data_IF_812652950084
#
_entry.id   IF_812652950084
#
_cell.length_a   1.000
_cell.length_b   1.000
_cell.length_c   1.000
_cell.angle_alpha   90.00
_cell.angle_beta   90.00
_cell.angle_gamma   90.00
#
_symmetry.space_group_name_H-M   'P 1'
#
loop_
_entity.id
_entity.type
_entity.pdbx_description
1 polymer ?
#
# COMPACT_ATOMS: atom_id res chain seq x y z
N UNK A 1 -17.32 -18.19 -6.66
CA UNK A 1 -16.82 -19.06 -7.26
C UNK A 1 -15.68 -19.72 -6.66
N UNK A 2 -15.36 -20.95 -6.67
CA UNK A 2 -14.91 -21.92 -5.89
C UNK A 2 -13.62 -22.34 -6.75
N UNK A 3 -12.64 -21.77 -6.40
CA UNK A 3 -11.36 -22.00 -7.23
C UNK A 3 -10.36 -23.58 -6.65
N UNK A 4 -10.37 -24.52 -7.50
CA UNK A 4 -9.94 -25.88 -7.28
C UNK A 4 -8.64 -25.66 -7.48
N UNK A 5 -7.47 -26.15 -7.45
CA UNK A 5 -6.25 -26.09 -7.87
C UNK A 5 -5.90 -28.09 -7.96
N UNK A 6 -5.39 -28.61 -8.66
CA UNK A 6 -4.88 -29.22 -8.85
C UNK A 6 -3.23 -29.77 -8.05
N UNK A 7 -3.21 -30.86 -7.15
CA UNK A 7 -2.34 -30.88 -6.28
C UNK A 7 -1.22 -30.70 -6.83
N UNK A 8 -0.43 -30.32 -6.15
CA UNK A 8 1.53 -30.40 -6.08
C UNK A 8 2.04 -29.00 -5.35
N UNK A 9 1.73 -27.57 -6.46
CA UNK A 9 2.44 -26.53 -6.21
C UNK A 9 1.98 -25.54 -5.73
N UNK A 10 2.06 -25.32 -4.15
CA UNK A 10 1.54 -24.07 -3.20
C UNK A 10 2.12 -22.60 -4.19
N UNK A 11 0.79 -21.86 -3.91
CA UNK A 11 0.79 -20.76 -4.60
C UNK A 11 1.01 -19.76 -3.25
N UNK A 12 1.87 -19.19 -3.61
CA UNK A 12 2.63 -17.88 -2.21
C UNK A 12 1.29 -17.08 -2.12
N UNK A 13 0.79 -16.94 -3.01
CA UNK A 13 -0.55 -15.81 -3.06
C UNK A 13 -1.79 -15.85 -2.34
N UNK A 14 -2.04 -17.19 -2.37
CA UNK A 14 -3.26 -17.44 -1.69
C UNK A 14 -2.85 -18.48 -0.34
N UNK A 15 -2.96 -18.17 0.83
CA UNK A 15 -3.00 -18.66 2.03
C UNK A 15 -3.23 -19.74 2.34
N UNK A 16 -4.98 -19.80 1.54
CA UNK A 16 -5.57 -21.35 1.46
C UNK A 16 -5.89 -22.49 1.95
N UNK A 17 -4.33 -22.68 1.77
CA UNK A 17 -3.76 -24.18 2.14
C UNK A 17 -2.08 -23.74 2.94
N UNK A 18 -1.41 -22.92 3.72
CA UNK A 18 -0.54 -22.47 4.26
C UNK A 18 -0.27 -23.01 5.74
N UNK A 19 -0.07 -24.18 5.93
CA UNK A 19 -0.18 -24.59 7.14
C UNK A 19 0.82 -23.97 8.28
N UNK A 20 1.27 -23.05 8.24
CA UNK A 20 1.45 -21.65 9.26
C UNK A 20 0.46 -21.34 9.71
N UNK A 21 -0.65 -20.56 8.16
CA UNK A 21 -1.41 -20.15 8.84
C UNK A 21 -2.92 -20.78 9.70
N UNK A 22 -2.85 -22.15 9.49
CA UNK A 22 -3.49 -22.85 10.06
C UNK A 22 -3.47 -22.95 11.59
N UNK A 23 -1.96 -22.79 11.75
CA UNK A 23 -1.63 -22.92 13.48
C UNK A 23 -1.29 -21.31 14.10
N UNK A 24 -1.46 -20.17 13.11
CA UNK A 24 -1.88 -19.00 13.58
C UNK A 24 -3.38 -18.72 14.07
N UNK A 25 -4.20 -19.27 13.25
CA UNK A 25 -5.68 -19.36 13.58
C UNK A 25 -5.41 -19.94 14.99
N UNK A 26 -5.28 -21.04 14.89
CA UNK A 26 -5.89 -22.37 16.22
C UNK A 26 -4.67 -21.73 17.41
N UNK A 27 -3.67 -20.59 17.13
CA UNK A 27 -2.64 -20.28 18.42
C UNK A 27 -2.72 -19.18 18.90
N UNK A 28 -3.64 -18.22 18.01
CA UNK A 28 -3.01 -16.57 18.55
C UNK A 28 -4.51 -16.19 17.89
N UNK A 29 -5.34 -16.54 17.38
CA UNK A 29 -6.52 -16.01 16.76
C UNK A 29 -7.28 -16.38 18.25
N UNK A 30 -7.63 -16.83 19.50
CA UNK A 30 -8.00 -17.20 20.31
C UNK A 30 -9.64 -16.52 20.20
N UNK A 31 -10.95 -17.08 20.47
CA UNK A 31 -11.84 -16.41 20.13
C UNK A 31 -12.22 -15.42 21.42
N UNK A 32 -11.59 -15.73 22.46
CA UNK A 32 -11.69 -14.61 23.08
C UNK A 32 -10.64 -13.11 22.55
N UNK A 33 -9.45 -13.42 22.14
CA UNK A 33 -9.22 -12.22 21.96
C UNK A 33 -9.80 -12.07 20.46
N UNK A 34 -10.02 -12.37 19.67
CA UNK A 34 -10.79 -11.78 18.44
C UNK A 34 -12.40 -10.89 18.82
N UNK A 35 -13.08 -11.98 20.15
CA UNK A 35 -14.02 -10.79 20.45
C UNK A 35 -14.06 -9.68 20.75
N UNK A 36 -12.59 -9.15 21.67
CA UNK A 36 -12.39 -7.65 21.77
C UNK A 36 -12.10 -7.12 20.34
N UNK A 37 -11.34 -7.56 19.23
CA UNK A 37 -11.01 -7.15 18.19
C UNK A 37 -12.85 -7.10 17.19
N UNK A 38 -13.46 -7.59 17.59
CA UNK A 38 -14.68 -7.46 16.57
C UNK A 38 -16.29 -7.42 17.19
N UNK A 39 -15.84 -6.51 18.08
CA UNK A 39 -17.13 -5.76 19.22
C UNK A 39 -17.82 -4.87 18.24
N UNK A 40 -17.32 -4.87 16.66
CA UNK A 40 -18.46 -4.01 16.13
C UNK A 40 -18.54 -4.66 14.56
N UNK A 41 -19.76 -5.61 14.70
CA UNK A 41 -20.75 -5.73 14.00
C UNK A 41 -20.41 -6.98 13.14
N UNK A 42 -21.00 -8.49 13.85
CA UNK A 42 -21.69 -9.21 12.95
C UNK A 42 -22.92 -8.68 11.89
N UNK A 43 -22.60 -8.93 10.54
CA UNK A 43 -23.33 -9.29 9.63
C UNK A 43 -23.16 -10.08 8.43
N UNK A 44 -23.47 -11.22 8.53
CA UNK A 44 -23.88 -11.83 7.13
C UNK A 44 -22.78 -12.08 5.67
N UNK A 45 -22.10 -12.98 5.34
CA UNK A 45 -21.85 -13.12 4.18
C UNK A 45 -22.65 -13.11 3.34
N UNK A 46 -22.99 -12.09 2.58
CA UNK A 46 -23.52 -12.15 0.94
C UNK A 46 -22.38 -10.92 0.31
N UNK A 47 -22.39 -11.64 -1.18
CA UNK A 47 -21.45 -10.58 -2.07
C UNK A 47 -20.97 -9.12 -1.75
N UNK A 48 -19.50 -9.15 -1.69
CA UNK A 48 -19.07 -8.21 -1.09
C UNK A 48 -19.34 -6.30 -1.66
N UNK A 49 -19.91 -5.64 -1.00
CA UNK A 49 -21.02 -5.10 -1.78
C UNK A 49 -20.10 -3.65 -2.14
N UNK A 50 -20.57 -3.58 -3.36
CA UNK A 50 -19.68 -2.87 -4.44
C UNK A 50 -19.37 -1.13 -4.26
N UNK A 51 -19.08 -0.93 -4.46
CA UNK A 51 -19.00 1.06 -4.70
C UNK A 51 -19.91 0.89 -5.83
N UNK A 52 -20.43 2.08 -5.72
CA UNK A 52 -20.76 2.18 -7.56
C UNK A 52 -21.86 3.41 -7.27
N UNK A 53 -21.70 4.52 -8.51
CA UNK A 53 -22.89 5.45 -8.57
C UNK A 53 -23.60 5.28 -9.90
N UNK A 54 -24.71 5.29 -9.38
CA UNK A 54 -26.42 4.99 -10.08
C UNK A 54 -26.28 5.95 -11.01
N UNK A 55 -26.36 6.26 -12.21
CA UNK A 55 -26.50 7.98 -12.86
C UNK A 55 -27.50 7.16 -14.59
N UNK A 56 -28.00 8.58 -14.96
CA UNK A 56 -29.40 7.88 -16.34
C UNK A 56 -30.57 7.80 -15.41
N UNK A 57 -31.26 7.53 -16.48
CA UNK A 57 -33.17 7.54 -16.40
C UNK A 57 -33.55 8.40 -14.85
N UNK A 58 -34.44 8.13 -14.66
CA UNK A 58 -35.61 9.02 -14.16
C UNK A 58 -35.34 8.48 -11.86
N UNK A 59 -33.67 8.86 -11.29
CA UNK A 59 -34.08 8.40 -9.87
C UNK A 59 -34.59 9.19 -8.57
N UNK A 60 -35.53 8.61 -8.06
CA UNK A 60 -36.60 9.47 -6.79
C UNK A 60 -36.19 8.37 -5.74
N UNK A 61 -35.43 9.71 -4.98
CA UNK A 61 -34.69 8.18 -3.29
C UNK A 61 -35.76 8.95 -1.83
N UNK A 62 -36.61 9.88 -2.66
CA UNK A 62 -37.49 9.89 -1.48
C UNK A 62 -36.95 10.61 0.09
N UNK A 63 -36.26 11.29 -0.33
CA UNK A 63 -35.18 12.02 0.58
C UNK A 63 -36.71 13.18 1.14
N UNK A 64 -36.39 12.74 2.60
CA UNK A 64 -37.71 13.67 3.51
C UNK A 64 -38.86 13.85 2.95
N UNK A 65 -39.09 12.48 2.11
CA UNK A 65 -40.64 12.41 1.56
C UNK A 65 -41.05 13.01 0.74
N UNK A 66 -39.72 14.28 0.31
CA UNK A 66 -40.15 14.53 -1.51
C UNK A 66 -38.83 13.28 -2.41
N UNK A 67 -39.89 13.28 -3.78
CA UNK A 67 -39.80 12.46 -4.23
C UNK A 67 -39.10 13.11 -5.59
N UNK A 68 -38.96 14.10 -5.55
CA UNK A 68 -37.94 15.01 -6.78
C UNK A 68 -37.17 14.13 -6.80
N UNK A 69 -37.30 14.17 -8.80
CA UNK A 69 -35.60 13.62 -9.35
C UNK A 69 -34.73 14.25 -8.97
N UNK A 70 -33.26 13.09 -9.06
CA UNK A 70 -32.23 13.78 -8.40
C UNK A 70 -31.33 12.98 -10.24
N UNK A 71 -30.09 13.82 -10.31
CA UNK A 71 -29.26 13.25 -11.26
C UNK A 71 -28.07 12.01 -10.93
N UNK A 72 -28.15 11.60 -9.66
CA UNK A 72 -27.06 10.11 -9.25
C UNK A 72 -27.64 10.16 -7.58
N UNK A 73 -27.16 8.79 -7.68
CA UNK A 73 -27.25 8.34 -6.40
C UNK A 73 -26.37 6.97 -6.08
N UNK A 74 -24.89 7.47 -5.16
CA UNK A 74 -23.76 6.98 -4.66
C UNK A 74 -23.84 5.74 -3.39
N UNK A 75 -23.98 4.31 -3.69
CA UNK A 75 -24.03 3.11 -2.94
C UNK A 75 -22.61 2.84 -2.66
N UNK A 76 -22.39 2.82 -1.21
CA UNK A 76 -21.14 2.14 -0.41
C UNK A 76 -21.70 1.59 0.34
N UNK A 77 -20.67 -0.33 0.19
CA UNK A 77 -20.78 -1.45 0.51
C UNK A 77 -22.33 -1.50 1.94
N UNK A 78 -23.29 -1.30 0.10
CA UNK A 78 -24.88 -1.76 0.41
C UNK A 78 -25.57 -0.30 1.37
N UNK A 79 -24.95 0.82 1.27
CA UNK A 79 -25.39 1.56 1.46
C UNK A 79 -25.74 3.02 0.98
N UNK A 80 -26.84 3.26 0.69
CA UNK A 80 -27.11 5.14 -0.06
C UNK A 80 -26.15 5.93 1.33
N UNK A 81 -24.69 6.42 0.54
CA UNK A 81 -24.21 7.16 0.95
C UNK A 81 -23.90 8.91 0.10
N UNK A 82 -24.30 8.68 -0.54
CA UNK A 82 -24.80 10.68 -1.24
C UNK A 82 -25.76 10.38 -2.39
N UNK A 83 -26.70 11.34 -2.69
CA UNK A 83 -27.61 11.16 -3.29
C UNK A 83 -27.94 12.76 -3.45
N UNK A 84 -28.24 13.45 -5.31
CA UNK A 84 -28.27 14.60 -5.82
C UNK A 84 -27.12 15.03 -7.23
N UNK A 85 -27.04 15.39 -7.39
CA UNK A 85 -26.26 16.12 -8.82
C UNK A 85 -25.10 15.43 -8.59
N UNK A 86 -24.64 14.71 -10.21
CA UNK A 86 -23.36 13.77 -9.91
C UNK A 86 -22.45 14.11 -9.73
N UNK A 87 -21.90 16.08 -9.81
CA UNK A 87 -20.81 15.95 -9.06
C UNK A 87 -20.34 15.78 -7.70
N UNK A 88 -21.81 15.82 -6.96
CA UNK A 88 -21.59 15.95 -5.97
C UNK A 88 -21.79 14.81 -4.87
N UNK A 89 -22.48 13.80 -5.66
CA UNK A 89 -22.55 11.95 -5.53
C UNK A 89 -20.72 11.62 -6.06
N UNK A 90 -20.37 11.73 -6.72
CA UNK A 90 -19.07 11.80 -7.14
C UNK A 90 -17.84 12.30 -5.91
N UNK A 91 -18.03 13.40 -5.86
CA UNK A 91 -17.00 13.98 -4.77
C UNK A 91 -17.17 13.31 -3.20
N UNK A 92 -18.17 12.98 -3.13
CA UNK A 92 -18.73 11.79 -1.61
C UNK A 92 -18.28 10.72 -2.09
N UNK A 93 -18.29 9.95 -3.13
CA UNK A 93 -18.04 8.64 -3.30
C UNK A 93 -16.07 8.41 -3.27
N UNK A 94 -15.75 9.65 -4.03
CA UNK A 94 -14.19 9.42 -3.85
C UNK A 94 -13.84 10.13 -2.59
N UNK A 95 -14.27 11.10 -1.64
CA UNK A 95 -14.44 10.77 -0.04
C UNK A 95 -13.74 10.09 0.94
N UNK A 96 -13.85 8.90 -0.12
CA UNK A 96 -13.55 7.26 0.63
C UNK A 96 -12.06 6.84 0.71
N UNK A 97 -11.49 7.54 0.04
CA UNK A 97 -10.22 7.35 0.63
C UNK A 97 -9.20 9.08 1.56
N UNK A 98 -10.49 9.19 2.05
CA UNK A 98 -9.70 10.42 3.12
C UNK A 98 -9.97 9.52 4.65
N UNK A 99 -9.47 8.68 4.71
CA UNK A 99 -9.35 7.48 5.61
C UNK A 99 -7.91 7.61 6.71
N UNK A 100 -7.03 7.72 6.13
CA UNK A 100 -5.35 8.13 6.48
C UNK A 100 -5.40 8.99 7.80
N UNK A 101 -5.17 8.42 8.88
CA UNK A 101 -4.79 9.11 10.17
C UNK A 101 -4.34 10.57 9.98
N UNK A 102 -4.47 11.65 10.46
CA UNK A 102 -3.60 12.78 10.26
C UNK A 102 -3.49 13.74 11.27
N UNK A 103 -1.85 14.56 11.44
CA UNK A 103 -1.88 15.32 12.47
C UNK A 103 -2.79 16.41 11.90
N UNK A 104 -2.67 17.01 11.39
CA UNK A 104 -3.23 18.28 11.09
C UNK A 104 -4.52 17.79 9.81
N UNK A 105 -5.67 18.75 9.87
CA UNK A 105 -6.88 18.90 8.81
C UNK A 105 -6.12 18.31 7.30
N UNK A 106 -7.01 17.64 6.63
CA UNK A 106 -6.66 17.20 5.32
C UNK A 106 -7.13 18.51 4.66
N UNK A 107 -6.55 18.94 3.60
CA UNK A 107 -6.69 20.59 2.82
C UNK A 107 -7.90 20.73 2.02
N UNK A 108 -8.50 19.45 1.84
CA UNK A 108 -9.74 19.41 1.28
C UNK A 108 -10.93 19.56 2.01
N UNK A 109 -11.01 19.64 3.45
CA UNK A 109 -12.01 19.86 4.54
C UNK A 109 -12.88 19.09 4.38
N UNK A 110 -13.11 17.80 4.15
CA UNK A 110 -14.08 16.51 4.52
C UNK A 110 -15.02 16.73 6.16
N UNK A 111 -16.19 16.28 5.88
CA UNK A 111 -16.38 16.00 7.25
C UNK A 111 -15.64 15.22 8.12
N UNK A 112 -15.34 14.68 7.89
CA UNK A 112 -13.96 13.69 8.87
C UNK A 112 -12.83 14.31 8.62
N UNK A 113 -12.16 15.75 9.23
CA UNK A 113 -11.10 15.87 8.82
C UNK A 113 -10.02 15.70 8.79
N UNK A 114 -9.79 14.64 9.82
CA UNK A 114 -8.62 13.80 10.53
C UNK A 114 -8.26 12.59 9.88
N UNK A 115 -9.12 11.97 9.12
CA UNK A 115 -9.31 10.26 9.04
C UNK A 115 -9.74 9.67 9.75
N UNK A 116 -9.32 8.36 9.92
CA UNK A 116 -9.84 7.57 11.03
C UNK A 116 -8.46 6.59 11.73
N UNK A 117 -8.26 6.25 13.05
CA UNK A 117 -7.38 5.65 13.37
C UNK A 117 -8.22 4.39 13.77
N UNK A 118 -7.90 3.17 13.58
CA UNK A 118 -8.39 2.14 13.74
C UNK A 118 -8.61 1.13 15.06
N UNK A 119 -7.65 2.12 15.98
CA UNK A 119 -7.40 1.18 17.31
C UNK A 119 -8.10 2.34 18.29
N UNK A 120 -9.37 3.17 18.72
CA UNK A 120 -9.59 4.14 19.40
C UNK A 120 -9.85 3.49 20.74
N UNK A 121 -9.31 4.30 21.92
CA UNK A 121 -9.93 4.23 23.41
C UNK A 121 -11.75 3.96 23.49
N UNK A 122 -12.39 3.62 24.25
CA UNK A 122 -13.62 3.83 24.27
C UNK A 122 -14.87 5.56 24.45
N UNK A 123 -13.98 6.04 24.42
CA UNK A 123 -14.28 7.80 24.57
C UNK A 123 -13.19 8.67 23.54
N UNK A 124 -13.15 7.74 22.87
CA UNK A 124 -11.55 8.83 21.96
C UNK A 124 -11.82 8.60 20.68
N UNK A 125 -12.43 9.13 19.56
CA UNK A 125 -12.44 8.58 18.19
C UNK A 125 -11.64 9.20 17.89
N UNK A 126 -10.65 10.18 17.78
CA UNK A 126 -9.78 10.49 17.37
C UNK A 126 -8.81 11.21 18.54
N UNK A 127 -7.66 9.81 18.61
CA UNK A 127 -6.64 10.30 19.68
C UNK A 127 -5.19 10.99 19.48
N UNK A 128 -5.24 12.24 19.97
CA UNK A 128 -3.88 13.00 20.04
C UNK A 128 -2.44 11.88 20.69
N UNK A 129 -2.53 11.20 21.58
CA UNK A 129 -1.78 10.54 21.78
C UNK A 129 -1.82 8.94 21.37
N UNK A 130 -0.75 8.10 21.35
CA UNK A 130 -0.75 6.70 21.07
C UNK A 130 -1.92 5.63 22.27
N UNK A 131 -2.92 5.15 21.60
CA UNK A 131 -3.80 4.62 22.47
C UNK A 131 -3.16 3.41 23.43
N UNK A 132 -3.68 3.06 24.17
CA UNK A 132 -2.50 2.27 24.73
C UNK A 132 -3.32 0.95 24.51
N UNK A 133 -4.87 0.79 24.07
CA UNK A 133 -5.20 -0.28 23.30
C UNK A 133 -4.57 -0.88 22.26
N UNK A 134 -4.00 -0.01 21.42
CA UNK A 134 -2.99 -0.44 20.47
C UNK A 134 -1.90 -0.11 20.68
N UNK A 135 -1.14 -0.14 21.76
CA UNK A 135 0.08 0.09 22.45
C UNK A 135 0.46 -1.51 23.06
N UNK A 136 -0.68 -1.77 23.31
CA UNK A 136 -0.61 -3.42 24.30
C UNK A 136 -0.80 -4.22 23.43
N UNK A 137 -1.25 -4.08 22.37
CA UNK A 137 -1.37 -4.90 21.11
C UNK A 137 -0.26 -4.99 20.35
N UNK A 138 0.04 -4.37 19.74
CA UNK A 138 1.52 -4.05 19.28
C UNK A 138 2.69 -5.11 20.11
N UNK A 139 2.93 -4.25 21.70
CA UNK A 139 3.76 -4.97 22.55
C UNK A 139 3.96 -6.40 22.77
N UNK A 140 2.33 -6.94 22.76
CA UNK A 140 2.02 -8.56 22.96
C UNK A 140 2.19 -9.27 21.76
N UNK A 141 1.94 -8.41 20.75
CA UNK A 141 2.43 -9.07 19.25
C UNK A 141 3.85 -9.69 19.35
N UNK A 142 4.56 -8.23 19.61
CA UNK A 142 5.99 -8.38 19.25
C UNK A 142 6.36 -9.96 20.31
N UNK A 143 6.22 -9.49 21.61
CA UNK A 143 6.24 -10.43 22.70
C UNK A 143 6.38 -12.03 22.46
N UNK A 144 5.70 -11.96 21.24
CA UNK A 144 5.57 -13.72 20.68
C UNK A 144 6.35 -13.74 19.88
N UNK A 145 7.16 -12.84 19.29
CA UNK A 145 8.64 -13.37 18.80
C UNK A 145 8.52 -12.67 16.83
N UNK A 146 7.18 -12.26 16.57
CA UNK A 146 7.16 -12.13 15.37
C UNK A 146 7.40 -10.82 14.66
N UNK A 147 7.61 -10.63 13.42
CA UNK A 147 7.90 -9.76 12.07
C UNK A 147 6.29 -9.26 12.23
N UNK A 148 6.19 -7.62 12.53
CA UNK A 148 5.21 -6.94 12.42
C UNK A 148 5.18 -6.56 11.18
N UNK A 149 3.80 -6.31 10.18
CA UNK A 149 3.83 -5.48 9.09
C UNK A 149 2.37 -4.41 9.72
N UNK A 150 2.66 -3.40 9.69
CA UNK A 150 2.12 -2.06 10.48
C UNK A 150 1.18 -1.42 9.30
N UNK A 151 0.18 -1.43 8.49
CA UNK A 151 -0.41 -0.77 7.46
C UNK A 151 -0.48 1.07 8.20
N UNK A 152 0.33 1.70 7.82
CA UNK A 152 0.06 3.34 7.83
C UNK A 152 0.15 4.24 6.84
N UNK A 153 -1.11 4.83 6.43
CA UNK A 153 -0.65 5.98 4.97
C UNK A 153 -0.94 6.96 5.85
N UNK A 154 -1.56 7.77 6.96
CA UNK A 154 -1.00 9.05 7.02
C UNK A 154 -0.20 9.51 8.39
N UNK A 155 0.37 10.42 8.55
CA UNK A 155 1.53 10.78 9.32
C UNK A 155 1.44 10.41 10.55
N UNK A 156 0.03 10.71 11.37
CA UNK A 156 0.08 10.22 12.50
C UNK A 156 -0.33 9.10 12.65
N UNK A 157 -0.57 8.68 12.14
CA UNK A 157 -0.74 7.22 12.43
C UNK A 157 0.52 6.17 12.09
N UNK A 158 1.60 6.71 10.99
CA UNK A 158 2.83 6.13 11.31
C UNK A 158 3.26 7.00 12.83
N UNK A 159 3.34 8.48 12.77
CA UNK A 159 4.03 8.37 14.14
C UNK A 159 3.72 7.71 15.33
N UNK A 160 2.13 7.36 15.31
CA UNK A 160 1.70 6.08 16.36
C UNK A 160 2.78 4.74 16.44
N UNK A 161 2.69 4.32 15.41
CA UNK A 161 3.28 3.53 15.27
C UNK A 161 5.06 3.08 15.56
N UNK A 162 5.74 4.07 15.14
CA UNK A 162 6.98 4.50 15.25
C UNK A 162 7.47 5.17 16.77
N UNK A 163 6.21 5.38 17.69
CA UNK A 163 6.50 5.49 18.95
C UNK A 163 6.08 4.21 19.99
N UNK A 164 5.59 3.57 19.42
CA UNK A 164 5.22 2.54 19.91
C UNK A 164 6.40 1.34 19.46
N UNK A 165 6.93 1.51 18.63
CA UNK A 165 8.02 0.66 18.49
C UNK A 165 9.69 0.95 19.39
N UNK A 166 9.38 2.50 19.43
CA UNK A 166 10.81 3.29 19.77
C UNK A 166 10.70 2.67 21.87
N UNK A 167 9.10 2.80 21.93
CA UNK A 167 9.33 2.11 23.23
C UNK A 167 9.55 0.90 23.50
N UNK A 168 9.39 0.11 22.53
CA UNK A 168 8.72 -1.62 22.65
C UNK A 168 10.28 -2.25 22.29
N UNK A 169 11.20 -1.70 20.93
CA UNK A 169 12.63 -2.13 20.26
C UNK A 169 13.63 -1.75 21.40
N UNK A 170 14.17 -2.33 22.01
CA UNK A 170 15.82 -1.93 22.65
C UNK A 170 16.65 -2.23 21.68
N UNK A 171 17.59 -1.09 21.74
CA UNK A 171 19.12 -0.92 20.55
C UNK A 171 19.89 -2.65 20.59
N UNK A 172 19.74 -3.79 21.03
CA UNK A 172 20.16 -4.16 21.06
C UNK A 172 19.33 -5.72 20.45
N UNK A 173 17.67 -5.43 19.98
CA UNK A 173 16.65 -6.17 19.64
C UNK A 173 16.65 -5.29 17.96
N UNK A 174 16.97 -4.24 17.69
CA UNK A 174 16.84 -3.37 16.97
C UNK A 174 17.19 -4.30 15.15
N UNK A 175 16.58 -4.17 14.13
CA UNK A 175 16.55 -5.10 13.33
C UNK A 175 16.42 -6.52 13.32
N UNK A 176 16.65 -7.08 14.22
CA UNK A 176 16.20 -8.40 14.72
C UNK A 176 14.96 -9.27 14.29
N UNK A 177 13.52 -8.00 13.69
CA UNK A 177 12.45 -8.96 13.80
C UNK A 177 12.06 -8.28 12.23
N UNK A 178 12.80 -7.73 11.77
CA UNK A 178 12.79 -7.06 10.08
C UNK A 178 11.20 -6.30 10.28
N UNK A 179 10.72 -5.77 11.29
CA UNK A 179 9.61 -4.97 11.65
C UNK A 179 9.34 -3.93 10.44
N UNK A 180 8.52 -4.12 9.99
CA UNK A 180 8.35 -2.78 8.87
C UNK A 180 6.46 -2.06 8.55
N UNK A 181 6.58 -0.90 7.93
CA UNK A 181 5.35 -0.34 8.28
C UNK A 181 5.10 -0.42 6.56
N UNK A 182 4.18 -0.83 6.25
CA UNK A 182 3.07 -0.84 4.83
C UNK A 182 2.75 0.41 4.26
N UNK A 183 2.83 0.79 3.34
CA UNK A 183 2.66 1.88 2.56
C UNK A 183 3.89 3.24 3.50
N UNK A 184 3.39 3.56 4.67
CA UNK A 184 4.48 4.56 4.85
C UNK A 184 4.30 5.59 4.26
N UNK A 185 3.26 6.24 4.06
CA UNK A 185 3.02 7.16 2.85
C UNK A 185 3.23 8.70 3.02
N UNK A 186 3.33 8.73 4.27
CA UNK A 186 3.30 10.48 5.05
C UNK A 186 4.39 10.42 5.98
N UNK A 187 5.93 10.21 5.62
CA UNK A 187 6.84 9.78 6.50
C UNK A 187 7.89 11.74 6.87
N UNK A 188 7.54 11.55 7.51
CA UNK A 188 9.22 12.98 8.18
C UNK A 188 10.21 13.16 8.38
N UNK A 189 11.11 13.11 8.12
CA UNK A 189 12.53 13.35 8.07
C UNK A 189 13.36 12.90 9.68
N UNK A 190 12.51 13.16 10.95
CA UNK A 190 12.66 12.82 12.17
C UNK A 190 12.40 11.15 11.93
N UNK A 191 10.81 10.40 11.44
CA UNK A 191 10.98 9.41 11.83
C UNK A 191 11.72 8.22 11.11
N UNK A 192 12.41 8.86 10.08
CA UNK A 192 12.89 7.98 9.09
C UNK A 192 14.83 7.90 10.43
N UNK A 193 14.93 8.79 10.81
CA UNK A 193 15.96 8.14 11.90
C UNK A 193 15.56 7.62 13.34
N UNK A 194 14.37 7.11 13.27
CA UNK A 194 13.47 6.38 14.32
C UNK A 194 13.61 4.96 13.84
N UNK A 195 13.09 4.67 12.41
CA UNK A 195 12.74 4.09 11.78
C UNK A 195 14.63 3.42 11.49
N UNK A 196 15.21 3.70 11.45
CA UNK A 196 16.84 3.64 11.21
C UNK A 196 17.92 2.67 12.79
N UNK A 197 17.19 3.43 13.68
CA UNK A 197 17.66 3.83 15.30
C UNK A 197 17.63 2.40 15.76
N UNK A 198 15.78 1.72 15.18
CA UNK A 198 15.36 0.71 15.51
C UNK A 198 15.35 -0.31 14.37
N UNK A 199 15.34 -0.26 13.83
CA UNK A 199 16.35 -1.15 12.39
C UNK A 199 14.38 -1.60 11.36
N UNK A 200 13.69 -0.51 11.43
CA UNK A 200 12.22 -0.51 10.94
C UNK A 200 12.47 -0.14 9.84
N UNK A 201 11.74 -0.82 8.67
CA UNK A 201 12.08 -0.91 6.71
C UNK A 201 10.40 -0.64 6.66
N UNK A 202 10.32 0.68 5.69
CA UNK A 202 9.43 1.17 4.52
C UNK A 202 8.97 0.20 4.05
N UNK A 203 7.60 -0.07 3.21
CA UNK A 203 7.17 -0.68 2.25
C UNK A 203 6.70 0.29 1.48
N UNK A 204 6.51 0.63 0.57
CA UNK A 204 6.21 1.89 -0.13
C UNK A 204 5.34 1.49 -1.36
N UNK A 205 3.54 1.69 -1.46
CA UNK A 205 2.77 2.08 -2.64
C UNK A 205 3.19 3.02 -3.15
N UNK A 206 4.02 2.65 -4.42
CA UNK A 206 4.78 4.20 -5.11
C UNK A 206 3.66 4.53 -6.40
N UNK A 207 2.92 3.55 -6.32
CA UNK A 207 1.79 3.99 -7.45
C UNK A 207 0.73 5.42 -6.83
N UNK A 208 1.35 5.96 -5.08
CA UNK A 208 0.36 6.65 -4.82
C UNK A 208 1.20 8.44 -5.54
N UNK A 209 1.91 8.35 -6.03
CA UNK A 209 3.15 8.73 -6.74
C UNK A 209 2.15 9.16 -8.05
N UNK A 210 2.16 8.21 -8.71
CA UNK A 210 1.93 7.84 -10.06
C UNK A 210 0.73 8.28 -10.97
N UNK A 211 -0.64 7.84 -9.84
CA UNK A 211 -1.71 7.84 -9.50
C UNK A 211 -2.69 8.68 -9.02
N UNK A 212 -2.38 9.19 -8.01
CA UNK A 212 -2.63 9.70 -6.85
C UNK A 212 -1.87 11.37 -6.73
N UNK A 213 -0.40 11.02 -7.01
CA UNK A 213 0.08 11.92 -6.69
C UNK A 213 -0.45 13.85 -7.46
N UNK A 214 -0.83 13.84 -8.53
CA UNK A 214 -1.37 14.79 -8.63
C UNK A 214 -2.63 15.93 -7.85
N UNK A 215 -3.64 15.01 -7.46
CA UNK A 215 -4.91 15.19 -6.31
C UNK A 215 -4.00 15.16 -4.94
N UNK A 216 -3.27 14.62 -4.40
CA UNK A 216 -2.59 14.97 -3.04
C UNK A 216 -2.00 15.74 -3.24
N UNK A 217 -1.24 16.23 -4.16
CA UNK A 217 -0.51 17.53 -4.51
C UNK A 217 -1.21 18.90 -4.53
N UNK A 218 -2.60 18.70 -5.37
CA UNK A 218 -3.30 19.89 -5.51
C UNK A 218 -4.84 20.03 -4.56
N UNK A 219 -4.92 18.86 -4.26
CA UNK A 219 -6.65 19.15 -3.64
C UNK A 219 -5.94 17.93 -1.95
N UNK A 220 -5.52 17.14 -1.60
CA UNK A 220 -6.06 16.31 -0.11
C UNK A 220 -4.71 16.96 0.68
N UNK A 221 -3.51 16.91 0.31
CA UNK A 221 -2.34 17.31 1.14
C UNK A 221 -1.52 18.76 0.76
N UNK A 222 -1.66 19.23 -0.29
CA UNK A 222 -0.94 20.47 -0.88
C UNK A 222 0.45 20.19 -0.46
N UNK A 223 1.39 21.10 0.25
CA UNK A 223 2.99 21.14 0.38
C UNK A 223 3.10 19.94 1.45
N UNK A 224 2.30 18.83 2.01
CA UNK A 224 2.79 17.64 2.49
C UNK A 224 3.16 16.94 1.36
N UNK A 225 1.94 16.68 0.70
CA UNK A 225 2.27 15.72 -0.46
C UNK A 225 3.97 15.72 -1.10
N UNK A 226 4.23 16.87 -1.19
CA UNK A 226 5.55 16.99 -2.02
C UNK A 226 6.29 16.63 -0.72
N UNK A 227 6.43 17.36 0.39
CA UNK A 227 7.43 17.35 1.51
C UNK A 227 7.45 15.50 1.78
N UNK A 228 6.70 14.73 2.22
CA UNK A 228 6.55 13.61 2.82
C UNK A 228 5.70 12.67 2.04
N UNK A 229 5.21 12.32 0.94
CA UNK A 229 4.89 11.41 0.32
C UNK A 229 6.03 10.67 -0.27
N UNK A 230 5.89 9.10 0.14
CA UNK A 230 6.97 8.32 0.21
C UNK A 230 8.40 8.26 -0.49
N UNK A 231 9.31 9.03 0.18
CA UNK A 231 10.40 9.21 0.39
C UNK A 231 11.25 8.31 0.49
N UNK A 232 11.68 7.71 -0.74
CA UNK A 232 12.28 6.36 -1.25
C UNK A 232 13.73 6.84 -1.47
N UNK A 233 14.20 8.07 -1.70
CA UNK A 233 15.55 8.67 -1.87
C UNK A 233 15.75 8.81 -0.31
N UNK A 234 15.21 9.43 0.45
CA UNK A 234 15.62 9.67 1.91
C UNK A 234 16.04 8.52 2.66
N UNK A 235 14.87 7.73 2.69
CA UNK A 235 14.85 6.14 3.26
C UNK A 235 16.18 5.44 2.69
N UNK A 236 16.67 5.56 1.43
CA UNK A 236 18.06 4.79 1.16
C UNK A 236 19.11 5.64 1.79
N UNK A 237 18.98 6.71 1.59
CA UNK A 237 20.53 7.20 2.57
C UNK A 237 20.38 7.31 3.43
N UNK A 238 19.34 7.49 4.63
CA UNK A 238 19.62 6.99 5.69
C UNK A 238 20.20 5.99 6.42
N UNK A 239 20.43 4.35 4.87
CA UNK A 239 20.49 3.07 5.39
C UNK A 239 19.44 2.04 5.40
N UNK A 240 18.42 2.72 5.35
CA UNK A 240 16.82 2.15 5.46
C UNK A 240 17.07 0.89 4.24
N UNK A 241 17.06 -0.51 4.34
CA UNK A 241 15.69 -1.27 3.01
C UNK A 241 14.31 -0.80 2.84
N UNK A 242 14.71 -0.22 1.55
CA UNK A 242 12.62 -0.49 1.28
C UNK A 242 12.32 -1.56 0.48
N UNK A 243 11.10 -2.01 0.18
CA UNK A 243 9.70 -2.28 -1.04
C UNK A 243 9.46 -1.58 -1.51
N UNK A 244 8.91 -2.14 -2.92
CA UNK A 244 8.35 -1.08 -3.30
C UNK A 244 7.15 -2.55 -4.42
N UNK A 245 5.89 -1.83 -3.78
CA UNK A 245 4.68 -2.86 -3.53
C UNK A 245 3.28 -2.09 -4.41
N UNK A 246 2.48 -3.11 -5.26
CA UNK A 246 0.92 -2.08 -6.37
C UNK A 246 0.34 -2.39 -4.68
N UNK A 247 0.24 -3.32 -3.99
CA UNK A 247 -0.77 -3.41 -3.52
C UNK A 247 -2.49 -3.98 -4.14
N UNK A 248 -1.76 -5.12 -4.58
CA UNK A 248 -2.96 -5.77 -5.79
C UNK A 248 -4.73 -5.42 -5.24
N UNK A 249 -5.37 -5.27 -6.48
CA UNK A 249 -6.19 -4.45 -6.54
C UNK A 249 -6.67 -3.11 -6.24
N UNK A 250 -5.64 -2.40 -5.85
CA UNK A 250 -5.51 -0.71 -5.86
C UNK A 250 -4.79 -0.13 -6.64
N UNK A 251 -3.35 -1.06 -7.01
CA UNK A 251 -2.97 -0.09 -8.04
C UNK A 251 -2.20 -1.28 -9.35
N UNK A 252 -2.31 -1.31 -10.39
CA UNK A 252 -1.77 -2.02 -11.53
C UNK A 252 -0.45 -3.31 -10.78
N UNK A 253 -0.94 -4.40 -11.38
CA UNK A 253 0.41 -5.36 -11.18
C UNK A 253 1.83 -4.70 -11.99
N UNK A 254 2.73 -5.01 -11.44
CA UNK A 254 3.83 -4.83 -12.40
C UNK A 254 4.84 -4.24 -11.61
N UNK A 255 6.45 -5.21 -11.70
CA UNK A 255 7.51 -4.58 -10.90
C UNK A 255 8.29 -3.73 -11.79
N UNK A 256 8.41 -3.66 -13.16
CA UNK A 256 9.01 -2.46 -13.86
C UNK A 256 8.22 -1.55 -13.78
N UNK A 257 6.90 -1.16 -13.35
CA UNK A 257 5.75 -0.01 -13.12
C UNK A 257 6.53 0.40 -12.30
N UNK A 258 6.75 -0.29 -11.03
CA UNK A 258 6.32 0.36 -9.70
C UNK A 258 8.46 0.83 -9.42
N UNK A 259 9.47 0.11 -10.31
CA UNK A 259 10.60 0.66 -10.58
C UNK A 259 10.34 2.08 -11.41
N UNK A 260 9.64 2.12 -12.50
CA UNK A 260 9.30 3.45 -13.56
C UNK A 260 8.86 4.29 -12.63
N UNK A 261 7.88 4.00 -11.95
CA UNK A 261 7.30 5.09 -10.63
C UNK A 261 8.27 6.10 -9.56
N UNK A 262 9.34 4.70 -9.25
CA UNK A 262 10.07 5.42 -8.16
C UNK A 262 11.43 5.98 -9.04
N UNK A 263 11.75 5.75 -9.89
CA UNK A 263 12.80 6.73 -10.76
C UNK A 263 12.53 7.65 -11.07
N UNK A 264 11.14 7.98 -11.81
CA UNK A 264 10.72 9.08 -12.61
C UNK A 264 10.14 9.77 -11.64
N UNK A 265 9.41 9.14 -10.19
CA UNK A 265 8.16 10.13 -9.53
C UNK A 265 6.92 11.04 -10.74
N UNK A 266 7.36 10.63 -11.92
CA UNK A 266 6.32 11.49 -12.72
C UNK A 266 4.79 11.19 -12.28
N UNK A 267 3.93 12.37 -11.95
CA UNK A 267 2.93 12.01 -11.52
C UNK A 267 1.25 12.36 -12.78
N UNK A 268 1.21 10.85 -13.41
CA UNK A 268 0.67 10.16 -14.37
C UNK A 268 -0.57 11.02 -14.79
N UNK A 269 -1.27 10.97 -13.69
CA UNK A 269 -2.94 11.68 -13.47
C UNK A 269 -3.48 13.38 -13.84
N UNK A 270 -1.86 13.82 -13.59
CA UNK A 270 -1.32 15.21 -13.87
C UNK A 270 -1.53 15.62 -15.38
N UNK A 271 -1.92 16.39 -15.44
CA UNK A 271 -1.86 17.50 -16.83
C UNK A 271 -0.72 17.64 -17.70
N UNK A 272 -0.04 17.20 -18.82
CA UNK A 272 1.71 17.49 -19.33
C UNK A 272 1.67 18.89 -19.12
N UNK A 273 2.89 19.05 -19.59
CA UNK A 273 3.48 20.37 -19.71
C UNK A 273 3.79 20.67 -20.52
N UNK A 274 4.23 21.72 -21.00
CA UNK A 274 5.28 22.26 -22.09
C UNK A 274 6.62 21.40 -22.43
N UNK A 275 6.15 20.25 -23.55
CA UNK A 275 7.30 19.46 -23.61
C UNK A 275 6.82 18.10 -23.32
N UNK A 276 5.38 17.91 -23.14
CA UNK A 276 4.46 16.54 -23.20
C UNK A 276 4.53 15.44 -22.26
N UNK A 277 5.30 16.02 -20.73
CA UNK A 277 5.28 14.97 -19.82
C UNK A 277 4.86 15.40 -18.55
N UNK A 278 3.95 14.75 -17.93
CA UNK A 278 3.48 15.44 -16.81
C UNK A 278 4.79 15.68 -15.78
N UNK A 279 4.45 16.89 -14.76
CA UNK A 279 5.37 16.92 -13.63
C UNK A 279 5.79 15.88 -12.67
N UNK A 280 7.06 15.50 -12.41
CA UNK A 280 7.32 14.86 -11.50
C UNK A 280 7.02 15.52 -9.83
N UNK A 281 6.56 14.67 -8.79
CA UNK A 281 6.04 14.88 -7.27
C UNK A 281 7.92 15.23 -6.21
N UNK A 282 8.38 15.95 -6.23
CA UNK A 282 9.39 15.58 -5.38
C UNK A 282 10.92 14.84 -6.31
N UNK A 283 11.23 15.27 -7.38
CA UNK A 283 12.15 14.95 -8.05
C UNK A 283 13.64 14.58 -7.15
N UNK A 284 13.89 14.85 -5.98
CA UNK A 284 14.86 14.92 -4.94
C UNK A 284 15.42 13.20 -4.59
N UNK A 285 13.36 13.02 -4.55
CA UNK A 285 13.15 11.75 -4.07
C UNK A 285 13.22 10.44 -4.83
N UNK A 286 13.41 10.82 -6.35
CA UNK A 286 14.38 9.74 -7.00
C UNK A 286 15.08 8.87 -7.24
N UNK A 287 14.84 7.63 -7.12
CA UNK A 287 15.78 6.30 -6.97
C UNK A 287 16.80 6.02 -8.02
N UNK A 288 17.89 5.19 -8.06
CA UNK A 288 18.11 5.05 -9.03
C UNK A 288 17.71 3.50 -9.85
N UNK A 289 18.15 3.11 -10.90
CA UNK A 289 17.50 1.87 -11.39
C UNK A 289 17.86 0.71 -10.50
N UNK A 290 18.81 0.46 -10.04
CA UNK A 290 19.85 -0.48 -9.23
C UNK A 290 18.84 -0.57 -7.75
N UNK A 291 19.04 0.90 -7.53
CA UNK A 291 18.17 1.04 -6.05
C UNK A 291 16.60 0.28 -6.26
N UNK A 292 15.96 0.79 -7.58
CA UNK A 292 14.57 0.31 -7.69
C UNK A 292 14.71 -1.30 -7.91
N UNK A 293 15.16 -2.27 -9.07
CA UNK A 293 15.49 -2.82 -9.30
C UNK A 293 15.80 -4.25 -7.75
N UNK A 294 16.73 -3.71 -6.90
CA UNK A 294 16.80 -4.13 -5.72
C UNK A 294 15.54 -3.83 -4.46
N UNK A 295 14.76 -3.16 -5.06
CA UNK A 295 13.39 -2.63 -4.03
C UNK A 295 12.16 -3.59 -3.98
N UNK A 296 12.40 -4.15 -5.61
CA UNK A 296 11.36 -5.12 -6.08
C UNK A 296 11.74 -6.49 -5.97
N UNK A 297 12.94 -6.79 -5.55
CA UNK A 297 13.91 -8.34 -5.90
C UNK A 297 14.08 -8.31 -4.47
N UNK A 298 15.41 -8.10 -3.87
CA UNK A 298 16.16 -8.71 -2.75
C UNK A 298 15.46 -7.97 -1.31
N UNK A 299 15.68 -6.50 -1.59
CA UNK A 299 15.08 -6.57 -0.16
C UNK A 299 13.64 -6.47 0.13
N UNK A 300 12.62 -6.82 -0.92
CA UNK A 300 11.39 -7.25 -0.39
C UNK A 300 10.93 -9.02 -0.38
N UNK A 301 12.55 -9.74 -0.72
CA UNK A 301 12.68 -10.75 -0.45
C UNK A 301 13.02 -10.72 1.29
N UNK A 302 14.14 -9.91 1.64
CA UNK A 302 14.38 -9.49 2.77
C UNK A 302 13.67 -9.21 4.10
N UNK A 303 12.89 -8.76 3.51
CA UNK A 303 11.26 -7.98 4.25
C UNK A 303 10.38 -9.22 4.70
N UNK A 304 10.44 -9.95 3.49
CA UNK A 304 9.89 -11.28 4.01
C UNK A 304 10.46 -12.45 4.30
N UNK A 305 11.47 -12.27 5.02
CA UNK A 305 12.41 -13.56 5.59
C UNK A 305 12.52 -14.59 4.40
N UNK A 306 12.58 -14.20 3.08
CA UNK A 306 12.99 -15.08 1.78
C UNK A 306 14.22 -14.12 1.08
N UNK A 307 15.62 -13.98 1.95
CA UNK A 307 16.69 -13.42 1.34
C UNK A 307 17.40 -14.22 1.12
N UNK A 308 16.79 -15.91 1.72
CA UNK A 308 17.86 -17.02 1.38
C UNK A 308 18.01 -17.76 0.48
N UNK A 309 16.44 -17.82 -0.36
CA UNK A 309 16.23 -18.75 -0.94
C UNK A 309 15.64 -18.01 -2.26
N UNK A 310 15.47 -16.60 -2.40
CA UNK A 310 14.71 -16.17 -3.85
C UNK A 310 15.39 -14.64 -3.45
N UNK A 311 15.15 -13.93 -4.22
CA UNK A 311 15.28 -12.45 -4.66
C UNK A 311 15.99 -12.33 -4.95
N UNK A 312 17.35 -12.88 -5.28
CA UNK A 312 18.62 -12.85 -5.99
C UNK A 312 19.16 -14.02 -6.56
N UNK A 313 19.72 -14.16 -7.76
CA UNK A 313 20.09 -15.07 -8.18
C UNK A 313 21.56 -15.80 -7.76
N UNK A 314 22.08 -15.97 -6.42
CA UNK A 314 22.66 -16.29 -5.83
C UNK A 314 23.21 -18.09 -5.54
N UNK A 315 24.20 -18.48 -5.29
CA UNK A 315 24.60 -20.07 -5.72
C UNK A 315 23.54 -20.54 -4.61
N UNK A 316 22.56 -21.44 -4.75
CA UNK A 316 21.97 -22.23 -3.58
C UNK A 316 20.49 -21.44 -3.50
N UNK A 317 20.16 -20.49 -4.06
CA UNK A 317 19.02 -19.21 -4.22
C UNK A 317 17.98 -20.67 -5.37
N UNK A 318 16.95 -20.61 -5.53
CA UNK A 318 15.62 -20.52 -6.69
C UNK A 318 15.74 -20.13 -8.06
N UNK A 319 15.99 -20.79 -8.72
CA UNK A 319 16.10 -20.06 -10.25
C UNK A 319 14.80 -19.69 -10.58
N UNK A 320 14.10 -18.55 -9.82
CA UNK A 320 13.19 -17.63 -10.21
C UNK A 320 14.24 -16.27 -10.96
N UNK A 321 13.59 -16.19 -11.92
CA UNK A 321 13.93 -15.03 -13.09
C UNK A 321 12.95 -14.59 -14.15
N UNK A 322 13.43 -13.77 -14.70
CA UNK A 322 12.35 -13.46 -15.98
C UNK A 322 13.42 -12.94 -16.92
N UNK A 323 13.57 -12.95 -18.38
CA UNK A 323 14.19 -12.93 -19.31
C UNK A 323 13.21 -11.58 -20.29
N UNK A 324 14.19 -10.16 -20.12
CA UNK A 324 13.27 -9.05 -20.67
C UNK A 324 14.04 -9.02 -21.94
N UNK A 325 13.08 -8.56 -23.03
CA UNK A 325 13.63 -7.83 -24.28
C UNK A 325 14.54 -7.10 -24.30
N UNK A 326 14.53 -6.24 -23.14
CA UNK A 326 15.29 -4.86 -23.09
C UNK A 326 15.88 -5.09 -21.62
N UNK A 327 17.44 -4.80 -21.59
CA UNK A 327 17.69 -4.05 -20.09
C UNK A 327 16.98 -2.87 -19.22
N UNK A 328 16.72 -3.40 -18.41
CA UNK A 328 15.94 -1.91 -17.47
C UNK A 328 16.75 -0.65 -17.24
N UNK A 329 17.88 -1.23 -16.84
CA UNK A 329 18.90 0.01 -15.87
C UNK A 329 20.06 0.24 -17.28
N UNK A 330 19.86 -0.03 -18.38
CA UNK A 330 20.35 1.23 -19.62
C UNK A 330 19.73 1.78 -20.32
N UNK A 331 18.19 1.75 -20.46
CA UNK A 331 17.24 2.09 -20.84
C UNK A 331 17.12 4.04 -20.51
N UNK A 332 17.48 5.06 -21.78
CA UNK A 332 17.53 6.39 -21.32
C UNK A 332 16.00 6.99 -20.50
N UNK A 333 15.00 7.21 -21.34
CA UNK A 333 14.22 7.34 -20.82
C UNK A 333 12.71 6.67 -20.47
N UNK A 334 12.57 6.26 -18.49
CA UNK A 334 11.64 5.78 -18.46
C UNK A 334 10.35 5.91 -18.16
N UNK A 335 9.64 6.98 -18.33
CA UNK A 335 8.54 7.36 -18.25
C UNK A 335 7.92 6.24 -19.32
N UNK A 336 6.92 6.00 -19.12
CA UNK A 336 6.23 4.78 -20.29
C UNK A 336 6.49 3.59 -21.34
N UNK A 337 7.73 3.85 -20.81
CA UNK A 337 8.87 2.76 -21.61
C UNK A 337 9.30 1.74 -20.77
N UNK A 338 9.79 1.76 -19.45
CA UNK A 338 10.45 1.12 -18.80
C UNK A 338 9.22 -0.11 -18.13
N UNK A 339 7.91 0.17 -17.98
CA UNK A 339 6.74 -0.53 -17.29
C UNK A 339 6.03 -1.28 -18.62
N UNK A 340 6.63 -1.31 -19.80
CA UNK A 340 6.20 -2.17 -21.48
C UNK A 340 6.99 -2.59 -21.66
N UNK A 341 8.19 -2.83 -21.00
CA UNK A 341 9.58 -3.63 -21.22
C UNK A 341 8.58 -5.35 -21.99
N UNK A 342 8.68 -6.30 -22.37
CA UNK A 342 8.69 -7.07 -22.90
C UNK A 342 9.37 -8.17 -22.06
N UNK A 343 8.47 -9.40 -21.06
CA UNK A 343 9.04 -10.13 -20.70
C UNK A 343 8.64 -11.72 -21.50
N UNK A 344 10.27 -11.95 -21.62
CA UNK A 344 10.29 -13.03 -22.81
C UNK A 344 9.75 -14.73 -22.36
N UNK A 345 10.67 -14.68 -21.36
CA UNK A 345 10.59 -15.85 -20.20
C UNK A 345 10.35 -15.53 -18.66
N UNK A 346 9.33 -16.07 -17.94
CA UNK A 346 9.93 -16.28 -16.78
C UNK A 346 9.68 -17.47 -16.21
N UNK A 347 11.22 -18.22 -15.53
CA UNK A 347 10.85 -19.28 -14.77
C UNK A 347 11.13 -19.28 -13.17
N UNK A 348 10.57 -20.00 -12.62
CA UNK A 348 9.96 -20.41 -11.23
C UNK A 348 10.35 -21.56 -10.70
N UNK A 349 11.41 -21.73 -10.35
CA UNK A 349 12.33 -23.30 -9.27
C UNK A 349 13.08 -23.65 -10.36
N UNK A 350 13.66 -22.64 -11.50
CA UNK A 350 14.19 -23.64 -12.46
C UNK A 350 13.34 -24.37 -13.61
N UNK A 351 11.98 -24.03 -13.80
CA UNK A 351 11.41 -24.30 -14.73
C UNK A 351 10.73 -23.07 -15.21
N UNK A 352 10.83 -23.33 -16.76
CA UNK A 352 10.16 -22.31 -17.58
C UNK A 352 8.32 -22.10 -17.00
N UNK A 353 7.78 -21.52 -16.69
CA UNK A 353 6.44 -20.97 -15.84
C UNK A 353 5.63 -20.21 -17.55
N UNK A 354 6.21 -19.62 -18.04
CA UNK A 354 5.88 -18.29 -19.12
C UNK A 354 7.02 -18.02 -20.28
N UNK A 355 6.27 -18.31 -21.33
CA UNK A 355 6.75 -18.15 -22.71
C UNK A 355 6.06 -16.60 -23.37
N UNK A 356 6.68 -15.57 -24.02
CA UNK A 356 6.18 -14.54 -24.05
C UNK A 356 6.07 -14.29 -25.66
N UNK A 357 5.63 -13.46 -26.23
CA UNK A 357 5.94 -13.01 -27.96
C UNK A 357 7.64 -12.62 -27.90
N UNK A 358 8.39 -13.11 -28.44
CA UNK A 358 9.85 -12.50 -29.15
C UNK A 358 9.45 -11.24 -29.44
N UNK A 359 10.29 -10.09 -29.13
CA UNK A 359 10.10 -8.69 -30.04
C UNK A 359 10.80 -9.28 -31.35
N UNK A 360 10.58 -9.58 -32.22
CA UNK A 360 10.44 -10.42 -33.80
C UNK A 360 12.02 -10.41 -33.86
N UNK A 361 12.82 -11.02 -34.07
CA UNK A 361 14.04 -11.07 -35.10
C UNK A 361 13.60 -10.38 -36.40
N UNK A 362 14.02 -9.37 -36.25
CA UNK A 362 14.47 -8.78 -37.95
C UNK A 362 15.43 -9.28 -38.70
#
# INVERSE_FOLDING_TARGET
MTHSHPSGSGCAHCSCSNPVVSVLEKKLFKPELLSALFQRRERDAASTPVSQIITGGTIRPLINGSSKPVDAIGIHQGKVIAVGRLSDVEAAMNAQGLTGYQVDPYACRPANNHGLFNFTDPNQDQPTEVPDAYRSLIKAAMGKGWPLMIHANGDQAVRFTLQVYDEAISKQQAGARRHRIEHCSLLVPEQITTMRDKGISPSFLIGHVGYWGHAFRQVIFKDKAEQHLDLCRSALDAGLRISLHSDCEVSPLGPLRMMEQSITRIMEAAPPTEGGKPPALNPYECITKEQALRAVTYDAAWQCYADKWVGSLDTGHFADFVILAQDPLTLGDCYLKMRDIPVVETWKDGIRVYTGATAGTK
#
